data_IF_370456397607
#
_entry.id   IF_370456397607
#
_cell.length_a   1.000
_cell.length_b   1.000
_cell.length_c   1.000
_cell.angle_alpha   90.00
_cell.angle_beta   90.00
_cell.angle_gamma   90.00
#
_symmetry.space_group_name_H-M   'P 1'
#
loop_
_entity.id
_entity.type
_entity.pdbx_description
1 polymer ?
#
# COMPACT_ATOMS: atom_id res chain seq x y z
N UNK A 1 8.72 11.17 -4.75
CA UNK A 1 8.05 12.46 -4.21
C UNK A 1 7.40 13.21 -3.47
N UNK A 2 7.63 14.52 -2.51
CA UNK A 2 7.46 14.83 -1.50
C UNK A 2 5.68 14.86 -1.06
N UNK A 3 5.45 14.12 -0.04
CA UNK A 3 4.34 14.11 0.65
C UNK A 3 3.27 15.21 0.60
N UNK A 4 1.62 14.59 -0.35
CA UNK A 4 0.72 15.81 -0.38
C UNK A 4 0.40 16.20 0.93
N UNK A 5 0.88 17.62 1.61
CA UNK A 5 0.24 17.79 2.46
C UNK A 5 -1.34 18.71 2.91
N UNK A 6 -2.25 18.03 4.00
CA UNK A 6 -3.23 18.61 3.44
C UNK A 6 -3.67 19.59 5.04
N UNK A 7 -4.70 20.27 4.71
CA UNK A 7 -5.32 21.12 5.96
C UNK A 7 -6.85 20.85 5.86
N UNK A 8 -7.37 20.85 7.28
CA UNK A 8 -8.43 20.81 7.65
C UNK A 8 -8.92 21.62 8.44
N UNK A 9 -9.82 23.16 7.88
CA UNK A 9 -10.12 23.98 8.37
C UNK A 9 -11.06 23.93 9.63
N UNK A 10 -11.75 24.46 10.81
CA UNK A 10 -12.82 24.09 11.77
C UNK A 10 -13.92 24.08 10.87
N UNK A 11 -14.48 24.89 10.03
CA UNK A 11 -15.66 24.70 9.11
C UNK A 11 -15.72 23.38 8.79
N UNK A 12 -14.64 22.47 8.72
CA UNK A 12 -14.81 21.19 7.90
C UNK A 12 -14.08 21.27 6.41
N UNK A 13 -13.74 22.48 6.00
CA UNK A 13 -12.87 22.36 4.28
C UNK A 13 -12.23 21.71 4.41
N UNK A 14 -11.24 20.95 3.20
CA UNK A 14 -10.01 20.17 3.45
C UNK A 14 -9.12 20.73 1.85
N UNK A 15 -8.13 21.84 2.16
CA UNK A 15 -7.51 22.27 1.11
C UNK A 15 -5.92 21.34 1.36
N UNK A 16 -5.24 21.22 -0.16
CA UNK A 16 -3.89 20.62 -0.35
C UNK A 16 -3.31 21.85 -0.33
N UNK A 17 -1.94 21.47 0.67
CA UNK A 17 -0.96 22.72 0.98
C UNK A 17 -0.33 22.76 -0.34
N UNK A 18 0.01 24.11 -0.77
CA UNK A 18 1.07 24.16 -1.98
C UNK A 18 2.22 24.96 -1.34
N UNK A 19 3.07 24.35 -1.39
CA UNK A 19 4.58 24.83 -1.63
C UNK A 19 5.01 25.06 0.52
N UNK A 20 5.33 25.85 0.78
CA UNK A 20 5.84 25.72 2.25
C UNK A 20 4.27 25.39 3.36
N UNK A 21 3.42 26.07 2.89
CA UNK A 21 2.12 26.28 3.14
C UNK A 21 2.02 27.12 4.63
N UNK A 22 2.95 28.17 5.08
CA UNK A 22 3.02 29.14 5.63
C UNK A 22 2.01 30.01 5.95
N UNK A 23 1.22 30.49 4.77
CA UNK A 23 -0.06 31.68 4.51
C UNK A 23 -0.93 31.04 4.76
N UNK A 24 -1.25 29.20 5.05
CA UNK A 24 -2.53 28.46 4.19
C UNK A 24 -3.08 27.96 5.68
N UNK A 25 -2.30 28.07 6.74
CA UNK A 25 -2.24 27.73 8.15
C UNK A 25 -3.08 28.69 8.87
N UNK A 26 -4.25 28.59 9.44
CA UNK A 26 -4.92 29.55 10.33
C UNK A 26 -4.69 28.53 11.89
N UNK A 27 -5.01 29.56 13.11
CA UNK A 27 -5.13 28.98 14.09
C UNK A 27 -6.52 28.15 13.88
N UNK A 28 -6.26 26.80 14.63
CA UNK A 28 -7.44 26.16 14.68
C UNK A 28 -7.42 24.76 13.70
N UNK A 29 -6.66 25.27 12.71
CA UNK A 29 -6.61 24.08 11.37
C UNK A 29 -5.79 22.75 12.13
N UNK A 30 -6.56 21.33 11.77
CA UNK A 30 -5.68 20.43 11.71
C UNK A 30 -4.29 19.99 10.15
N UNK A 31 -3.32 19.91 10.55
CA UNK A 31 -2.33 19.51 9.47
C UNK A 31 -2.34 18.05 9.44
N UNK A 32 -2.55 17.90 8.07
CA UNK A 32 -2.53 15.99 8.16
C UNK A 32 -1.49 16.24 6.82
N UNK A 33 -0.64 15.50 6.89
CA UNK A 33 0.59 15.16 6.44
C UNK A 33 0.76 13.42 6.59
N UNK A 34 0.29 12.61 5.23
CA UNK A 34 0.31 11.41 4.58
C UNK A 34 1.43 11.57 4.90
N UNK A 35 2.25 10.20 6.02
CA UNK A 35 3.30 9.53 5.23
C UNK A 35 3.45 8.93 4.18
N UNK A 36 4.88 8.45 3.52
CA UNK A 36 4.33 7.62 1.93
C UNK A 36 3.57 6.34 2.43
N UNK A 37 2.58 6.00 1.78
CA UNK A 37 2.04 5.02 1.78
C UNK A 37 3.06 3.90 1.46
N UNK A 38 3.77 2.80 2.42
CA UNK A 38 4.63 2.17 2.31
C UNK A 38 4.48 1.26 1.23
N UNK A 39 5.11 0.56 0.00
CA UNK A 39 4.12 -0.21 -0.89
C UNK A 39 4.85 -1.53 0.38
N UNK A 40 3.66 -2.34 0.47
CA UNK A 40 4.06 -3.32 0.96
C UNK A 40 4.28 -4.06 -0.41
N UNK A 41 5.04 -4.36 -0.93
CA UNK A 41 5.58 -5.00 -1.86
C UNK A 41 5.32 -6.51 -1.45
N UNK A 42 4.45 -7.30 -1.53
CA UNK A 42 3.33 -8.23 -0.69
C UNK A 42 3.98 -9.39 -0.75
N UNK A 43 5.16 -9.37 -0.15
CA UNK A 43 6.58 -10.83 -0.54
C UNK A 43 5.75 -11.73 0.00
N UNK A 44 5.19 -11.45 1.50
CA UNK A 44 3.88 -12.65 1.86
C UNK A 44 3.38 -13.36 0.90
N UNK A 45 2.51 -12.28 -0.41
CA UNK A 45 1.57 -13.04 -0.94
C UNK A 45 2.08 -13.27 -2.24
N UNK A 46 3.36 -13.00 -2.66
CA UNK A 46 4.13 -13.16 -3.90
C UNK A 46 4.79 -15.00 -3.12
N UNK A 47 5.35 -14.81 -2.23
CA UNK A 47 5.33 -16.12 -1.67
C UNK A 47 4.74 -17.03 -1.55
N UNK A 48 3.29 -16.88 -1.24
CA UNK A 48 2.09 -17.73 -0.87
C UNK A 48 1.40 -17.97 -2.53
N UNK A 49 1.69 -16.94 -2.59
CA UNK A 49 1.16 -17.17 -4.56
C UNK A 49 1.97 -18.47 -5.35
N UNK A 50 3.62 -18.20 -5.24
CA UNK A 50 4.29 -18.70 -6.04
C UNK A 50 4.50 -20.29 -4.80
N UNK A 51 4.16 -20.47 -3.76
CA UNK A 51 3.45 -21.91 -3.04
C UNK A 51 2.33 -22.75 -3.39
N UNK A 52 1.34 -21.85 -3.83
CA UNK A 52 0.42 -22.37 -4.56
C UNK A 52 0.16 -23.02 -5.44
N UNK A 53 1.24 -21.99 -6.30
CA UNK A 53 1.58 -22.87 -7.77
C UNK A 53 2.67 -23.92 -7.59
N UNK A 54 3.74 -24.08 -6.85
CA UNK A 54 4.62 -25.02 -6.57
C UNK A 54 3.42 -26.28 -5.57
N UNK A 55 2.59 -25.79 -5.49
CA UNK A 55 1.79 -27.09 -4.58
C UNK A 55 1.04 -27.83 -5.37
N UNK A 56 0.71 -27.30 -6.70
CA UNK A 56 -0.41 -27.90 -7.79
C UNK A 56 0.98 -28.32 -8.50
N UNK A 57 1.65 -27.88 -8.96
CA UNK A 57 2.63 -28.73 -9.60
C UNK A 57 3.49 -29.91 -9.21
N UNK A 58 3.51 -29.65 -7.84
CA UNK A 58 3.58 -30.81 -6.72
C UNK A 58 2.36 -31.67 -7.01
N UNK A 59 1.88 -31.88 -6.92
CA UNK A 59 0.45 -32.85 -6.60
C UNK A 59 0.11 -33.49 -8.03
N UNK A 60 0.35 -32.52 -9.48
CA UNK A 60 0.53 -32.90 -10.58
C UNK A 60 1.75 -34.10 -10.87
N UNK A 61 2.75 -33.38 -10.47
CA UNK A 61 4.01 -34.13 -10.73
C UNK A 61 4.02 -35.22 -10.13
N UNK A 62 3.24 -35.41 -8.59
CA UNK A 62 3.41 -36.73 -7.79
C UNK A 62 1.97 -37.64 -8.38
N UNK A 63 0.97 -37.18 -8.81
CA UNK A 63 0.14 -38.19 -9.99
C UNK A 63 0.67 -38.62 -10.64
N UNK A 64 1.29 -37.83 -11.77
CA UNK A 64 2.09 -38.56 -13.23
C UNK A 64 3.17 -39.46 -12.78
N UNK A 65 4.32 -39.28 -11.35
CA UNK A 65 5.09 -40.27 -11.19
C UNK A 65 4.55 -41.31 -10.34
N UNK A 66 3.30 -41.92 -9.78
CA UNK A 66 2.59 -42.32 -9.54
C UNK A 66 1.82 -43.35 -10.61
N UNK A 67 1.29 -42.84 -11.75
CA UNK A 67 0.70 -43.38 -13.00
C UNK A 67 1.69 -43.50 -14.33
N UNK A 68 2.91 -42.93 -14.37
CA UNK A 68 4.40 -43.55 -14.97
C UNK A 68 5.11 -44.47 -14.35
N UNK A 69 4.62 -44.96 -12.69
CA UNK A 69 4.93 -46.57 -12.80
C UNK A 69 4.13 -47.69 -12.77
#
# INVERSE_FOLDING_TARGET
>A
KKSKKFIVYMNGQVTKVKGSGKKQIEPGCEIIIPSKAKKKTNVGNLLAYATSFSSIGMMIASIANLIKK
#
